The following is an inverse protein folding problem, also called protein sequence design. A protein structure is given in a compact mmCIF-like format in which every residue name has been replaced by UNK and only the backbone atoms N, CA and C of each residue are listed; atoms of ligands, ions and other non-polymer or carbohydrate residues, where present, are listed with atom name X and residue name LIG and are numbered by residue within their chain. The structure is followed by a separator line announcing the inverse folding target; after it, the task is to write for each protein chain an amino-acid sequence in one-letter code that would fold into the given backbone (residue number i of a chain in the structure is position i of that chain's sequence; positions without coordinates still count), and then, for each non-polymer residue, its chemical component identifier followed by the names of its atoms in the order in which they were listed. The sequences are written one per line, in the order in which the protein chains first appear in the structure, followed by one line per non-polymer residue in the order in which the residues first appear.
data_IF_710884028355
#
_entry.id   IF_710884028355
#
_cell.length_a   1.000
_cell.length_b   1.000
_cell.length_c   1.000
_cell.angle_alpha   90.00
_cell.angle_beta   90.00
_cell.angle_gamma   90.00
#
_symmetry.space_group_name_H-M   'P 1'
#
loop_
_entity.id
_entity.type
_entity.pdbx_description
1 polymer ?
#
# COMPACT_ATOMS: atom_id res chain seq x y z
N UNK A 1 -17.94 -24.37 -4.89
CA UNK A 1 -17.81 -23.33 -5.39
C UNK A 1 -18.32 -22.01 -4.21
N UNK A 2 -18.06 -20.41 -4.30
CA UNK A 2 -18.26 -19.68 -3.60
C UNK A 2 -18.98 -18.50 -4.65
N UNK A 3 -20.18 -18.13 -4.39
CA UNK A 3 -21.13 -17.46 -5.31
C UNK A 3 -20.94 -15.63 -4.52
N UNK A 4 -21.10 -14.59 -4.84
CA UNK A 4 -21.01 -13.68 -4.84
C UNK A 4 -21.72 -12.50 -5.97
N UNK A 5 -22.03 -11.29 -5.24
CA UNK A 5 -23.27 -10.40 -5.95
C UNK A 5 -22.06 -9.47 -7.33
N UNK A 6 -22.55 -10.04 -8.23
CA UNK A 6 -21.47 -8.67 -9.40
C UNK A 6 -22.20 -7.86 -10.01
N UNK A 7 -22.24 -6.19 -9.89
CA UNK A 7 -22.80 -5.61 -10.18
C UNK A 7 -23.19 -5.34 -11.97
N UNK A 8 -24.16 -5.38 -12.45
CA UNK A 8 -23.71 -4.91 -14.55
C UNK A 8 -23.10 -4.17 -14.65
N UNK A 9 -23.71 -2.45 -13.92
CA UNK A 9 -23.19 -1.56 -13.93
C UNK A 9 -22.29 -1.13 -12.50
N UNK A 10 -21.51 -0.97 -12.26
CA UNK A 10 -20.90 -0.57 -11.01
C UNK A 10 -20.89 0.72 -10.59
N UNK A 11 -21.34 1.71 -11.46
CA UNK A 11 -21.55 3.39 -11.54
C UNK A 11 -23.42 3.35 -10.91
N UNK A 12 -23.93 2.35 -10.90
CA UNK A 12 -25.46 2.29 -11.04
C UNK A 12 -25.18 1.91 -9.20
N UNK A 13 -23.95 1.13 -8.77
CA UNK A 13 -23.49 0.65 -7.52
C UNK A 13 -23.87 1.64 -6.16
N UNK A 14 -25.06 1.87 -5.25
CA UNK A 14 -25.04 2.38 -4.49
C UNK A 14 -24.09 1.74 -2.89
N UNK A 15 -23.80 0.67 -3.04
CA UNK A 15 -23.18 -0.19 -2.23
C UNK A 15 -23.27 -1.65 -1.79
N UNK A 16 -21.92 -2.54 -1.53
CA UNK A 16 -22.11 -4.12 -1.05
C UNK A 16 -23.71 -4.19 -0.63
N UNK A 17 -24.03 -5.44 -1.81
CA UNK A 17 -25.21 -5.97 -1.14
C UNK A 17 -25.58 -6.83 0.02
N UNK A 18 -23.82 -7.37 0.54
CA UNK A 18 -23.65 -7.56 1.85
C UNK A 18 -24.00 -6.57 3.22
N UNK A 19 -22.70 -5.24 2.65
CA UNK A 19 -23.28 -4.36 3.64
C UNK A 19 -24.61 -3.72 3.85
N UNK A 20 -25.34 -3.66 2.93
CA UNK A 20 -26.60 -3.04 2.72
C UNK A 20 -27.58 -4.04 4.05
N UNK A 21 -27.63 -5.40 3.73
CA UNK A 21 -28.16 -6.72 4.30
C UNK A 21 -28.04 -5.89 6.05
N UNK A 22 -26.94 -5.76 6.30
CA UNK A 22 -26.74 -6.03 8.07
C UNK A 22 -27.43 -4.79 8.15
N UNK A 23 -27.40 -3.36 7.47
CA UNK A 23 -27.67 -2.07 7.85
C UNK A 23 -29.04 -1.57 7.27
N UNK A 24 -29.59 -1.90 6.47
CA UNK A 24 -30.69 -1.44 5.63
C UNK A 24 -32.41 -2.02 5.85
N UNK A 25 -33.26 -1.86 5.27
CA UNK A 25 -34.41 -2.65 5.03
C UNK A 25 -33.92 -3.32 3.90
N UNK A 26 -34.99 -4.47 3.87
CA UNK A 26 -34.70 -5.69 2.52
C UNK A 26 -35.26 -5.29 1.46
N UNK A 27 -36.12 -3.99 1.44
CA UNK A 27 -37.03 -3.57 0.38
C UNK A 27 -35.84 -2.88 -0.64
N UNK A 28 -34.78 -2.25 0.12
CA UNK A 28 -33.71 -1.45 -0.21
C UNK A 28 -32.65 -2.08 -0.54
N UNK A 29 -32.50 -3.17 0.09
CA UNK A 29 -31.61 -4.70 -0.54
C UNK A 29 -31.77 -5.26 -1.49
N UNK A 30 -33.18 -5.58 -1.35
CA UNK A 30 -33.94 -6.19 -3.18
C UNK A 30 -33.59 -5.44 -3.93
N UNK A 31 -33.47 -3.99 -4.08
CA UNK A 31 -33.37 -2.95 -4.95
C UNK A 31 -32.20 -3.23 -6.01
N UNK A 32 -31.00 -3.05 -4.96
CA UNK A 32 -29.38 -3.26 -4.62
C UNK A 32 -29.08 -4.86 -5.80
N UNK A 33 -29.56 -6.01 -5.27
CA UNK A 33 -29.59 -7.36 -5.63
C UNK A 33 -30.35 -6.90 -7.25
N UNK A 34 -31.37 -6.66 -7.46
CA UNK A 34 -31.53 -6.42 -9.19
C UNK A 34 -30.90 -5.83 -9.52
N UNK A 35 -29.42 -5.31 -9.42
CA UNK A 35 -28.75 -4.20 -10.37
C UNK A 35 -27.41 -5.54 -10.49
N UNK A 36 -27.51 -6.75 -9.98
CA UNK A 36 -26.18 -7.62 -9.55
C UNK A 36 -26.51 -9.16 -10.33
N UNK A 37 -26.08 -9.70 -10.95
CA UNK A 37 -25.51 -11.01 -11.16
C UNK A 37 -25.27 -11.69 -10.55
N UNK A 38 -25.39 -13.00 -10.00
CA UNK A 38 -24.79 -13.76 -9.06
C UNK A 38 -23.64 -14.72 -10.01
N UNK A 39 -22.41 -14.86 -9.39
CA UNK A 39 -21.24 -14.97 -9.97
C UNK A 39 -20.65 -15.66 -9.15
N UNK A 40 -19.59 -16.45 -9.40
CA UNK A 40 -18.77 -17.14 -8.62
C UNK A 40 -17.38 -16.41 -8.36
N UNK A 41 -16.86 -16.36 -7.13
CA UNK A 41 -15.63 -15.05 -6.99
C UNK A 41 -14.63 -14.83 -7.85
N UNK A 42 -14.22 -16.67 -8.27
CA UNK A 42 -13.58 -16.35 -9.58
C UNK A 42 -13.47 -15.44 -10.68
N UNK A 43 -14.64 -15.65 -11.02
CA UNK A 43 -15.86 -15.28 -12.06
C UNK A 43 -15.82 -13.87 -12.38
N UNK A 44 -16.01 -13.21 -11.06
CA UNK A 44 -16.58 -11.66 -10.35
C UNK A 44 -14.80 -11.48 -10.67
N UNK A 45 -14.08 -11.80 -10.32
CA UNK A 45 -12.30 -11.23 -10.14
C UNK A 45 -12.02 -11.11 -11.89
N UNK A 46 -12.37 -11.65 -13.14
CA UNK A 46 -12.00 -12.10 -13.81
C UNK A 46 -12.75 -10.73 -14.60
N UNK A 47 -14.43 -10.80 -14.33
CA UNK A 47 -15.10 -9.79 -15.07
C UNK A 47 -14.53 -8.29 -14.53
N UNK A 48 -14.21 -8.34 -13.43
CA UNK A 48 -13.45 -6.85 -12.41
C UNK A 48 -12.22 -6.82 -13.57
N UNK A 49 -11.02 -7.68 -13.26
CA UNK A 49 -9.85 -7.15 -14.26
C UNK A 49 -9.96 -7.04 -15.44
N UNK A 50 -11.38 -7.17 -16.34
CA UNK A 50 -11.34 -6.98 -17.65
C UNK A 50 -12.00 -5.44 -17.66
N UNK A 51 -13.01 -5.15 -16.96
CA UNK A 51 -13.62 -3.87 -16.49
C UNK A 51 -12.32 -2.96 -16.65
N UNK A 52 -11.40 -2.94 -15.58
CA UNK A 52 -10.76 -2.06 -15.44
C UNK A 52 -9.23 -2.17 -15.97
N UNK A 53 -9.36 -3.21 -17.13
CA UNK A 53 -8.19 -3.58 -18.42
C UNK A 53 -6.88 -3.84 -17.62
N UNK A 54 -7.01 -4.39 -16.29
CA UNK A 54 -5.84 -5.10 -15.28
C UNK A 54 -4.92 -5.49 -16.48
N UNK A 55 -3.80 -4.76 -17.06
CA UNK A 55 -2.82 -5.29 -17.90
C UNK A 55 -2.09 -6.22 -17.41
N UNK A 56 -1.94 -7.96 -18.38
CA UNK A 56 -0.98 -8.35 -17.94
C UNK A 56 0.24 -8.38 -18.94
N UNK A 57 0.89 -7.57 -17.72
CA UNK A 57 2.76 -7.22 -18.07
C UNK A 57 4.09 -8.18 -17.71
N UNK A 58 3.74 -9.41 -18.13
CA UNK A 58 5.34 -9.78 -17.81
C UNK A 58 6.66 -9.38 -18.55
N UNK A 59 7.14 -8.69 -18.45
CA UNK A 59 8.77 -8.36 -18.39
C UNK A 59 9.39 -9.17 -17.13
N UNK A 60 10.26 -10.12 -17.33
CA UNK A 60 11.51 -10.03 -16.31
C UNK A 60 11.97 -9.29 -16.07
N UNK A 61 11.94 -8.93 -14.89
CA UNK A 61 13.58 -7.90 -14.47
C UNK A 61 13.82 -7.93 -13.11
N UNK A 62 15.65 -8.60 -12.99
CA UNK A 62 16.58 -9.12 -12.75
C UNK A 62 16.20 -9.15 -11.35
N UNK A 63 16.01 -9.73 -10.34
CA UNK A 63 15.99 -9.59 -8.96
C UNK A 63 17.60 -8.87 -7.94
N UNK A 64 18.21 -8.79 -8.88
CA UNK A 64 19.86 -8.43 -8.32
C UNK A 64 20.09 -7.66 -7.85
N UNK A 65 19.37 -5.99 -8.24
CA UNK A 65 19.68 -4.81 -8.00
C UNK A 65 19.25 -4.52 -6.82
N UNK A 66 20.18 -4.37 -5.63
CA UNK A 66 20.38 -4.20 -4.28
C UNK A 66 21.05 -2.71 -4.50
N UNK A 67 20.36 -1.52 -3.76
CA UNK A 67 20.83 -0.51 -3.19
C UNK A 67 21.24 -0.17 -1.47
N UNK A 68 22.57 -0.74 -1.59
CA UNK A 68 23.12 -0.52 0.33
C UNK A 68 23.06 0.69 -0.28
N UNK A 69 22.54 1.57 0.76
CA UNK A 69 22.78 3.32 1.30
C UNK A 69 23.55 2.98 2.62
N UNK A 70 24.86 3.35 2.18
CA UNK A 70 26.02 3.00 3.45
C UNK A 70 26.05 4.21 4.28
N UNK A 71 24.89 5.01 4.86
CA UNK A 71 25.42 6.49 5.28
C UNK A 71 24.18 6.91 6.26
N UNK A 72 23.93 5.97 7.37
CA UNK A 72 23.52 6.20 8.68
C UNK A 72 24.28 6.64 9.53
N UNK A 73 24.66 7.77 9.72
CA UNK A 73 25.94 7.97 10.81
C UNK A 73 24.82 8.87 12.39
N UNK A 74 25.59 7.78 13.58
CA UNK A 74 24.88 8.35 14.59
C UNK A 74 25.04 9.33 15.10
N UNK A 75 23.94 10.14 15.57
CA UNK A 75 23.72 11.25 16.01
C UNK A 75 24.63 11.15 17.40
N UNK A 76 26.38 12.18 17.31
CA UNK A 76 26.52 12.59 18.84
C UNK A 76 25.89 13.73 19.45
N UNK A 77 26.23 14.06 20.57
CA UNK A 77 25.57 15.18 22.09
C UNK A 77 25.88 16.29 21.31
N UNK A 78 25.14 17.47 21.68
CA UNK A 78 25.42 18.85 21.53
C UNK A 78 25.56 19.43 22.51
N UNK A 79 26.87 19.69 22.95
CA UNK A 79 27.14 21.01 23.84
C UNK A 79 26.76 22.27 23.72
N UNK A 80 25.73 22.53 24.40
CA UNK A 80 25.72 24.03 24.38
C UNK A 80 26.20 25.11 24.85
N UNK A 81 26.25 26.28 23.82
CA UNK A 81 27.33 27.32 23.65
C UNK A 81 26.70 28.49 24.13
N UNK A 82 27.21 29.70 25.15
CA UNK A 82 26.83 30.35 25.50
C UNK A 82 25.80 31.53 24.91
N UNK A 83 24.82 32.10 25.92
CA UNK A 83 23.98 32.54 25.22
C UNK A 83 23.82 34.28 25.04
N UNK A 84 24.71 35.36 25.23
CA UNK A 84 24.72 36.43 24.92
C UNK A 84 25.36 37.23 23.86
N UNK A 85 25.72 36.33 22.89
CA UNK A 85 25.90 37.34 21.47
C UNK A 85 24.94 37.62 20.96
N UNK A 86 24.59 38.69 20.42
CA UNK A 86 23.57 39.14 19.35
C UNK A 86 24.32 38.94 17.80
N UNK A 87 23.21 38.84 16.74
CA UNK A 87 23.84 38.82 15.22
C UNK A 87 22.47 39.02 14.45
N UNK A 88 22.47 40.05 13.64
CA UNK A 88 21.80 41.12 12.69
C UNK A 88 21.13 40.06 11.42
N UNK A 89 19.81 39.54 11.16
CA UNK A 89 19.53 38.65 10.21
C UNK A 89 19.15 39.33 9.19
N UNK A 90 20.54 38.70 7.77
CA UNK A 90 20.12 39.35 6.42
C UNK A 90 18.56 39.38 6.23
N UNK A 91 18.22 39.00 6.68
CA UNK A 91 16.42 38.99 6.03
C UNK A 91 15.64 40.06 6.48
N UNK A 92 15.00 39.77 7.83
CA UNK A 92 14.48 40.63 8.68
C UNK A 92 14.69 41.92 9.56
N UNK A 93 15.97 42.22 9.27
CA UNK A 93 17.24 42.96 10.01
C UNK A 93 17.08 43.19 11.34
N UNK A 94 15.96 42.51 12.07
CA UNK A 94 16.47 42.34 13.53
C UNK A 94 18.17 41.66 13.82
N UNK A 95 18.00 42.93 15.14
CA UNK A 95 19.50 41.79 15.93
C UNK A 95 18.05 40.91 16.53
N UNK A 96 19.24 39.38 16.73
CA UNK A 96 18.46 38.58 17.68
C UNK A 96 19.70 37.89 18.31
N UNK A 97 19.57 36.92 19.42
CA UNK A 97 20.77 36.20 19.53
C UNK A 97 21.19 34.56 18.62
N UNK A 98 22.46 34.67 18.91
CA UNK A 98 22.82 33.72 18.35
C UNK A 98 22.06 32.08 18.18
N UNK A 99 21.24 31.73 19.26
CA UNK A 99 20.45 31.14 19.04
C UNK A 99 19.63 30.75 18.27
N UNK A 100 19.19 31.87 17.81
CA UNK A 100 17.90 31.94 16.73
C UNK A 100 18.63 32.06 15.14
N UNK A 101 19.98 31.42 14.90
CA UNK A 101 20.22 31.30 14.36
C UNK A 101 21.17 29.85 14.12
N UNK A 102 20.56 29.25 12.66
CA UNK A 102 20.86 27.61 12.74
C UNK A 102 22.72 27.54 12.44
N UNK A 103 23.57 26.67 13.17
CA UNK A 103 24.77 26.19 12.61
C UNK A 103 24.70 25.58 11.77
N UNK A 104 25.36 26.53 10.49
CA UNK A 104 25.90 26.00 9.03
C UNK A 104 26.99 24.59 9.28
N UNK A 105 27.83 25.39 9.99
CA UNK A 105 29.10 24.13 10.26
C UNK A 105 29.34 24.06 11.68
N UNK A 106 29.67 22.59 12.00
CA UNK A 106 29.64 22.24 13.33
C UNK A 106 30.98 22.60 13.76
N UNK A 107 31.90 22.18 13.53
CA UNK A 107 33.29 22.53 13.17
C UNK A 107 33.73 23.76 13.56
N UNK A 108 33.43 24.56 12.93
CA UNK A 108 33.31 26.25 12.83
C UNK A 108 32.74 27.21 13.57
N UNK A 109 31.44 26.34 14.06
CA UNK A 109 30.50 27.27 14.99
C UNK A 109 30.11 27.89 13.96
N UNK A 110 30.27 28.30 12.61
CA UNK A 110 29.38 29.10 11.52
C UNK A 110 28.10 29.04 11.59
N UNK A 111 27.15 30.33 12.31
CA UNK A 111 26.34 30.19 11.92
C UNK A 111 25.56 31.36 10.56
N UNK A 112 24.11 30.87 10.38
CA UNK A 112 23.81 31.12 9.30
C UNK A 112 23.78 32.51 9.22
N UNK A 113 23.23 33.27 8.21
CA UNK A 113 22.92 34.96 8.08
C UNK A 113 21.50 34.84 8.31
N UNK A 114 20.74 34.19 8.01
CA UNK A 114 18.70 34.38 8.14
C UNK A 114 18.84 33.85 9.55
N UNK A 115 17.91 34.30 10.27
CA UNK A 115 17.42 33.53 11.87
C UNK A 115 16.42 32.60 11.27
N UNK A 116 16.20 31.65 12.16
CA UNK A 116 15.76 29.90 12.15
C UNK A 116 13.88 30.89 11.70
N UNK A 117 13.42 31.51 12.21
CA UNK A 117 12.16 31.93 11.35
C UNK A 117 11.97 32.42 9.97
N UNK A 118 13.23 33.08 9.78
CA UNK A 118 13.20 33.86 7.89
C UNK A 118 13.56 32.14 7.16
N UNK A 119 14.43 31.47 7.92
CA UNK A 119 14.33 30.24 7.28
C UNK A 119 13.12 29.33 7.05
N UNK A 120 12.61 29.54 7.93
CA UNK A 120 11.12 28.47 8.42
C UNK A 120 10.25 28.98 6.87
N UNK A 121 9.95 30.85 7.07
CA UNK A 121 9.31 31.12 6.18
C UNK A 121 9.79 30.56 4.76
N UNK A 122 10.86 30.84 4.28
CA UNK A 122 11.63 30.75 3.06
C UNK A 122 11.21 28.82 2.79
N UNK A 123 11.65 28.00 3.56
CA UNK A 123 11.04 26.66 2.96
C UNK A 123 9.99 26.66 3.06
N UNK A 124 8.92 26.65 3.85
CA UNK A 124 7.54 26.97 3.51
C UNK A 124 7.41 27.50 2.27
N UNK A 125 7.79 28.34 1.90
CA UNK A 125 7.40 29.47 0.47
C UNK A 125 7.86 28.46 -0.52
N UNK A 126 9.38 28.21 -0.46
CA UNK A 126 10.21 27.33 -1.37
C UNK A 126 9.25 25.78 -1.73
N UNK A 127 8.77 25.69 -0.44
CA UNK A 127 8.17 24.11 -1.16
C UNK A 127 6.59 24.16 -1.26
N UNK A 128 6.00 25.03 -0.85
CA UNK A 128 4.86 25.85 -1.66
C UNK A 128 4.98 25.99 -3.47
N UNK A 129 5.84 26.91 -3.88
CA UNK A 129 6.15 26.97 -4.77
C UNK A 129 6.66 25.56 -5.74
N UNK A 130 7.45 24.55 -5.10
CA UNK A 130 8.05 23.43 -6.04
C UNK A 130 7.51 21.97 -5.64
N UNK A 131 6.18 22.20 -4.59
CA UNK A 131 5.26 21.24 -4.23
C UNK A 131 5.01 20.10 -5.64
N UNK A 132 4.87 20.69 -6.48
CA UNK A 132 4.24 19.79 -7.89
C UNK A 132 5.35 19.45 -8.48
N UNK A 133 6.53 20.03 -8.66
CA UNK A 133 7.61 19.76 -8.99
C UNK A 133 8.02 18.20 -8.21
N UNK A 134 8.22 18.56 -6.89
CA UNK A 134 8.44 17.17 -6.10
C UNK A 134 7.91 16.20 -6.17
N UNK A 135 6.07 16.75 -6.17
CA UNK A 135 5.30 15.47 -6.59
C UNK A 135 5.24 14.82 -7.54
N UNK A 136 5.70 15.53 -8.94
CA UNK A 136 5.69 14.93 -10.50
C UNK A 136 6.82 14.28 -10.81
N UNK A 137 8.11 14.69 -9.67
CA UNK A 137 9.61 13.26 -10.03
C UNK A 137 9.30 12.21 -8.67
N UNK A 138 8.43 12.53 -7.28
CA UNK A 138 8.06 11.87 -7.19
C UNK A 138 6.88 10.62 -7.49
N UNK A 139 6.25 10.93 -8.66
CA UNK A 139 4.88 10.24 -9.22
C UNK A 139 5.77 9.12 -10.06
N UNK A 140 7.05 10.17 -11.09
CA UNK A 140 7.69 9.16 -11.83
C UNK A 140 8.59 8.26 -11.42
N UNK A 141 9.37 8.49 -10.38
CA UNK A 141 9.98 7.72 -9.30
C UNK A 141 9.46 6.02 -8.87
N UNK A 142 8.30 6.66 -8.85
CA UNK A 142 7.28 5.78 -7.75
C UNK A 142 6.32 4.78 -8.82
N UNK A 143 6.04 5.47 -10.06
CA UNK A 143 5.77 4.64 -11.39
C UNK A 143 6.60 3.33 -12.21
N UNK A 144 7.59 3.30 -12.36
CA UNK A 144 8.76 2.66 -12.34
C UNK A 144 9.27 1.70 -10.92
N UNK A 145 9.33 1.85 -9.77
CA UNK A 145 9.44 1.34 -8.80
C UNK A 145 8.03 0.37 -8.40
N UNK A 146 6.92 0.72 -9.07
CA UNK A 146 5.42 0.12 -8.64
C UNK A 146 5.57 -0.77 -10.05
N UNK A 147 5.97 -0.18 -10.73
CA UNK A 147 6.07 -1.46 -12.20
C UNK A 147 6.87 -2.44 -12.03
N UNK A 148 8.20 -2.49 -11.62
CA UNK A 148 8.91 -3.27 -10.69
C UNK A 148 8.35 -4.17 -9.85
N UNK A 149 7.68 -3.41 -8.82
CA UNK A 149 7.21 -4.65 -8.16
C UNK A 149 6.03 -5.79 -8.52
N UNK A 150 5.59 -5.07 -9.32
CA UNK A 150 3.92 -5.52 -10.01
C UNK A 150 4.78 -6.55 -11.19
N UNK A 151 6.09 -6.69 -11.56
CA UNK A 151 6.38 -7.47 -12.71
C UNK A 151 6.77 -8.90 -11.32
N UNK A 152 7.72 -8.38 -10.72
CA UNK A 152 8.58 -9.60 -9.63
C UNK A 152 6.89 -10.52 -9.18
N UNK A 153 5.84 -10.06 -8.49
CA UNK A 153 4.59 -10.81 -7.87
C UNK A 153 3.89 -11.49 -9.32
N UNK A 154 3.90 -10.61 -10.08
CA UNK A 154 3.15 -11.82 -11.50
C UNK A 154 4.54 -13.03 -11.92
N UNK A 155 5.51 -12.36 -11.80
CA UNK A 155 6.49 -14.01 -12.22
C UNK A 155 6.90 -14.63 -10.89
N UNK A 156 6.31 -14.44 -10.08
CA UNK A 156 5.88 -15.48 -8.46
C UNK A 156 4.54 -15.76 -8.72
N UNK A 157 3.73 -15.41 -8.88
CA UNK A 157 1.98 -16.11 -9.22
C UNK A 157 2.36 -16.83 -10.49
N UNK A 158 3.11 -16.36 -11.41
CA UNK A 158 3.07 -17.75 -13.03
C UNK A 158 3.48 -19.19 -12.61
N UNK A 159 4.26 -19.13 -11.75
CA UNK A 159 5.32 -20.15 -11.10
C UNK A 159 4.61 -20.88 -9.94
N UNK A 160 3.76 -20.60 -9.69
CA UNK A 160 2.47 -20.83 -8.24
C UNK A 160 1.39 -20.86 -8.69
N UNK A 161 1.00 -21.95 -8.92
CA UNK A 161 -0.55 -22.81 -9.27
C UNK A 161 -1.29 -22.25 -7.47
N UNK A 162 -2.41 -22.12 -7.84
CA UNK A 162 -3.07 -22.59 -6.65
C UNK A 162 -3.32 -23.89 -5.65
N UNK A 163 -2.78 -23.82 -4.73
CA UNK A 163 -1.61 -25.06 -3.68
C UNK A 163 -3.09 -26.22 -4.10
N UNK A 164 -4.31 -25.82 -3.90
CA UNK A 164 -5.88 -26.18 -3.49
C UNK A 164 -6.45 -27.22 -5.11
N UNK A 165 -6.06 -26.53 -6.10
CA UNK A 165 -7.09 -26.48 -7.18
C UNK A 165 -6.15 -26.65 -8.59
N UNK A 166 -5.07 -26.28 -8.44
CA UNK A 166 -3.74 -26.41 -9.52
C UNK A 166 -4.49 -25.22 -10.86
N UNK A 167 -5.25 -24.11 -10.35
CA UNK A 167 -5.60 -22.93 -11.02
C UNK A 167 -4.62 -22.33 -11.20
N UNK A 168 -3.91 -21.88 -12.77
CA UNK A 168 -2.99 -20.94 -12.85
C UNK A 168 -3.27 -19.20 -13.06
N UNK A 169 -4.55 -18.97 -13.45
CA UNK A 169 -5.04 -17.85 -13.83
C UNK A 169 -4.79 -16.72 -12.53
N UNK A 170 -3.76 -16.17 -13.03
CA UNK A 170 -3.09 -14.96 -12.38
C UNK A 170 -4.28 -13.96 -11.84
N UNK A 171 -5.48 -13.49 -12.54
CA UNK A 171 -6.45 -12.67 -12.06
C UNK A 171 -7.43 -13.36 -10.98
N UNK A 172 -6.82 -14.52 -10.61
CA UNK A 172 -7.88 -15.19 -9.19
C UNK A 172 -7.24 -16.02 -8.46
N UNK A 173 -5.83 -15.42 -8.17
CA UNK A 173 -4.57 -15.93 -7.45
C UNK A 173 -4.42 -14.86 -6.21
N UNK A 174 -4.67 -15.13 -5.14
CA UNK A 174 -4.17 -14.68 -4.04
C UNK A 174 -3.24 -14.77 -2.64
N UNK A 175 -2.18 -14.24 -2.54
CA UNK A 175 -1.68 -14.69 -1.56
C UNK A 175 -2.47 -15.08 0.50
N UNK A 176 -2.66 -16.13 0.47
CA UNK A 176 -3.63 -16.62 1.65
C UNK A 176 -2.19 -16.83 3.31
N UNK A 177 -2.49 -16.46 4.23
CA UNK A 177 -1.70 -16.60 4.94
C UNK A 177 -2.00 -17.78 6.00
N UNK A 178 -0.63 -18.52 5.94
CA UNK A 178 -0.87 -19.42 6.81
C UNK A 178 -1.06 -19.54 8.41
N UNK A 179 -1.75 -20.44 9.00
CA UNK A 179 -2.82 -20.57 10.44
C UNK A 179 -1.18 -20.19 11.06
N UNK A 180 -1.49 -19.34 11.97
CA UNK A 180 -0.86 -18.57 12.87
C UNK A 180 0.35 -17.97 12.63
N UNK A 181 0.47 -17.44 11.12
CA UNK A 181 1.26 -16.21 10.60
C UNK A 181 0.77 -14.91 11.06
N UNK A 182 1.33 -14.60 12.37
CA UNK A 182 1.17 -12.81 12.35
C UNK A 182 1.59 -12.14 10.83
N UNK A 183 0.47 -11.70 10.83
CA UNK A 183 0.42 -10.13 9.86
C UNK A 183 0.47 -9.37 9.81
N UNK A 184 2.07 -8.78 9.41
CA UNK A 184 2.85 -7.42 9.59
C UNK A 184 1.82 -6.34 8.97
N UNK A 185 1.75 -6.54 7.68
CA UNK A 185 0.72 -5.32 7.23
C UNK A 185 0.12 -6.41 5.95
N UNK A 186 -1.08 -5.83 5.16
CA UNK A 186 -1.51 -6.16 3.94
C UNK A 186 -0.13 -6.20 2.66
N UNK A 187 -0.33 -6.84 1.84
CA UNK A 187 0.67 -7.14 0.72
C UNK A 187 0.97 -5.60 0.35
N UNK A 188 -0.51 -5.00 0.44
CA UNK A 188 -0.94 -3.97 -0.61
C UNK A 188 0.02 -2.53 -0.14
N UNK A 189 0.49 -3.15 1.22
CA UNK A 189 0.82 -2.22 2.01
C UNK A 189 3.06 -1.81 1.46
N UNK A 190 2.78 -3.04 1.46
CA UNK A 190 4.57 -3.09 1.06
C UNK A 190 4.34 -2.62 -0.10
N UNK A 191 4.13 -2.76 -1.22
CA UNK A 191 3.37 -2.22 -2.75
C UNK A 191 3.88 -0.75 -2.30
N UNK A 192 3.34 -0.03 -1.22
CA UNK A 192 3.07 1.51 -1.29
C UNK A 192 4.42 1.85 -0.47
N UNK A 193 5.35 1.02 -0.03
CA UNK A 193 6.45 1.13 1.19
C UNK A 193 8.00 1.13 0.30
N UNK A 194 7.41 0.32 -0.55
CA UNK A 194 8.81 0.01 -1.77
C UNK A 194 9.85 -1.12 -1.04
N UNK A 195 9.22 -1.95 0.18
CA UNK A 195 10.35 -2.87 0.53
C UNK A 195 9.83 -3.76 0.13
N UNK A 196 11.28 -4.72 -0.55
CA UNK A 196 11.38 -5.53 -1.18
C UNK A 196 11.00 -6.72 -0.44
N UNK A 197 12.14 -6.71 0.51
CA UNK A 197 12.63 -7.68 1.44
C UNK A 197 11.50 -7.90 2.59
N UNK A 198 10.80 -6.98 3.02
CA UNK A 198 9.34 -6.96 3.69
C UNK A 198 8.32 -8.10 3.26
N UNK A 199 8.65 -7.31 1.39
CA UNK A 199 7.11 -8.49 0.96
C UNK A 199 7.83 -9.84 0.63
N UNK A 200 8.72 -10.07 0.08
CA UNK A 200 9.16 -11.51 -0.10
C UNK A 200 9.33 -12.58 1.37
N UNK A 201 9.49 -11.38 2.78
CA UNK A 201 9.12 -11.96 4.09
C UNK A 201 7.83 -12.42 4.38
N UNK A 202 6.80 -11.43 3.71
CA UNK A 202 5.59 -11.90 4.09
C UNK A 202 5.13 -12.70 2.76
N UNK A 203 5.38 -12.87 1.50
CA UNK A 203 4.79 -14.25 0.77
C UNK A 203 5.67 -15.20 1.25
N UNK A 204 6.91 -15.23 2.10
CA UNK A 204 7.06 -16.50 2.12
C UNK A 204 6.11 -16.98 3.41
N UNK A 205 5.40 -16.56 4.05
CA UNK A 205 3.86 -16.74 4.89
C UNK A 205 3.29 -16.99 4.74
N UNK A 206 2.55 -17.02 3.25
CA UNK A 206 1.63 -17.10 2.50
C UNK A 206 2.06 -18.46 1.30
N UNK A 207 0.83 -19.48 1.00
CA UNK A 207 0.58 -20.10 0.13
C UNK A 207 -0.26 -19.24 -1.22
N UNK A 208 -0.02 -19.76 -2.10
CA UNK A 208 -1.13 -19.28 -3.27
C UNK A 208 -2.50 -19.69 -3.62
N UNK A 209 -3.58 -19.22 -3.40
CA UNK A 209 -4.72 -19.68 -3.48
C UNK A 209 -5.80 -19.32 -4.65
N UNK A 210 -6.51 -19.96 -5.08
CA UNK A 210 -6.81 -19.18 -6.19
C UNK A 210 -8.64 -18.54 -4.63
N UNK A 211 -8.73 -17.28 -5.45
CA UNK A 211 -10.20 -16.82 -4.76
C UNK A 211 -11.38 -17.54 -4.00
N UNK A 212 -11.48 -18.63 -5.05
CA UNK A 212 -12.46 -19.18 -4.14
C UNK A 212 -12.46 -20.50 -3.32
N UNK A 213 -10.80 -21.58 -3.52
CA UNK A 213 -10.27 -21.98 -2.49
C UNK A 213 -10.08 -21.46 -0.84
N UNK A 214 -9.14 -19.73 -1.52
CA UNK A 214 -9.40 -19.11 -0.05
C UNK A 214 -10.55 -18.78 0.65
N UNK A 215 -11.56 -18.18 -0.39
CA UNK A 215 -12.90 -18.15 0.79
C UNK A 215 -13.49 -19.11 1.55
N UNK A 216 -13.08 -20.53 0.76
CA UNK A 216 -13.77 -21.68 1.76
C UNK A 216 -12.65 -22.24 2.81
N UNK A 217 -11.44 -22.01 2.46
CA UNK A 217 -10.35 -21.94 3.82
C UNK A 217 -10.53 -20.86 4.77
N UNK A 218 -10.93 -19.82 4.41
CA UNK A 218 -11.56 -18.84 5.51
C UNK A 218 -12.46 -19.29 6.33
N UNK A 219 -14.35 -19.82 5.11
CA UNK A 219 -15.11 -20.19 5.55
C UNK A 219 -14.88 -21.41 6.72
N UNK A 220 -14.14 -22.16 6.58
CA UNK A 220 -14.21 -23.45 7.44
C UNK A 220 -12.91 -23.09 8.99
N UNK A 221 -11.99 -21.94 8.69
CA UNK A 221 -11.36 -21.43 10.18
C UNK A 221 -12.10 -20.91 10.70
N UNK A 222 -13.34 -20.02 10.05
CA UNK A 222 -14.32 -19.32 11.28
C UNK A 222 -15.89 -19.66 11.24
N UNK A 223 -16.04 -20.70 10.58
CA UNK A 223 -17.20 -22.06 11.46
C UNK A 223 -18.55 -21.12 10.52
N UNK A 224 -18.36 -20.56 9.44
CA UNK A 224 -19.21 -19.99 8.43
C UNK A 224 -20.39 -20.93 8.54
N UNK A 225 -21.55 -20.68 8.99
CA UNK A 225 -23.51 -21.32 9.19
C UNK A 225 -23.21 -21.50 7.58
N UNK A 226 -22.96 -20.74 6.69
CA UNK A 226 -23.52 -21.42 5.04
C UNK A 226 -22.89 -23.01 4.67
N UNK A 227 -21.70 -22.80 5.18
CA UNK A 227 -20.82 -23.92 4.59
C UNK A 227 -20.75 -25.29 5.67
N UNK A 228 -21.67 -25.16 7.28
CA UNK A 228 -21.54 -26.27 7.96
C UNK A 228 -23.77 -26.67 7.41
N UNK A 229 -24.09 -25.65 6.91
CA UNK A 229 -25.70 -26.00 6.76
C UNK A 229 -25.80 -27.17 5.56
N UNK A 230 -24.50 -26.50 4.08
CA UNK A 230 -23.99 -27.42 3.34
C UNK A 230 -24.03 -28.72 3.08
N UNK A 231 -22.84 -29.06 4.46
CA UNK A 231 -21.93 -30.15 4.66
C UNK A 231 -23.25 -31.32 4.93
N UNK A 232 -24.37 -30.95 5.56
CA UNK A 232 -25.47 -31.78 6.22
C UNK A 232 -26.33 -32.14 5.32
N UNK A 233 -26.71 -31.48 4.15
CA UNK A 233 -27.36 -31.71 3.07
C UNK A 233 -27.19 -32.86 1.52
N UNK A 234 -25.90 -33.11 1.73
CA UNK A 234 -25.68 -34.33 1.15
C UNK A 234 -25.93 -35.29 1.63
N UNK A 235 -27.06 -36.13 1.69
CA UNK A 235 -27.20 -37.23 2.21
C UNK A 235 -28.54 -37.88 1.23
#
# INVERSE_FOLDING_TARGET
MVLDFDHRDPTTKRCEVTRLAGRRPWSAVLVEIAKCDVRCVNCHRKRTAEQFKWRRRTRSLDPAARNDDPNVRPLLDAIEPPTDQTKQCSTCKRSLPLSEFAIKNRRTGLRSSKCRACQRAYAKEHYRKNRDKYLAKASRRNAAERERFAAMVLGYLSEHPCVDCGATDLRILEFDHRDGGEKTAAVNAFLRAFDWDGLIAEIAKCDVRCANCHRRRTARQFGWKRLLLSAGRAA
#
